data_IF_642385774418
#
_entry.id   IF_642385774418
#
_cell.length_a   1.000
_cell.length_b   1.000
_cell.length_c   1.000
_cell.angle_alpha   90.00
_cell.angle_beta   90.00
_cell.angle_gamma   90.00
#
_symmetry.space_group_name_H-M   'P 1'
#
loop_
_entity.id
_entity.type
_entity.pdbx_description
1 polymer ?
#
# COMPACT_ATOMS: atom_id res chain seq x y z
N UNK A 1 28.21 9.16 37.13
CA UNK A 1 28.66 9.56 35.65
C UNK A 1 27.54 8.17 35.20
N UNK A 2 27.14 8.80 33.90
CA UNK A 2 25.90 8.18 32.62
C UNK A 2 26.45 6.37 32.90
N UNK A 3 25.22 5.68 33.03
CA UNK A 3 25.63 4.54 32.74
C UNK A 3 26.36 4.04 31.86
N UNK A 4 27.05 2.58 31.46
CA UNK A 4 27.16 2.16 30.12
C UNK A 4 26.42 2.39 29.23
N UNK A 5 26.89 2.68 27.93
CA UNK A 5 26.11 2.91 26.51
C UNK A 5 25.48 1.28 26.46
N UNK A 6 24.10 1.09 25.23
CA UNK A 6 24.28 0.03 24.60
C UNK A 6 25.00 -1.03 23.45
N UNK A 7 25.07 -1.62 23.45
CA UNK A 7 25.77 -2.36 22.70
C UNK A 7 26.00 -1.81 21.38
N UNK A 8 24.77 -1.22 20.79
CA UNK A 8 24.93 -0.60 19.24
C UNK A 8 25.66 0.64 19.68
N UNK A 9 25.91 1.17 20.19
CA UNK A 9 27.18 2.46 20.42
C UNK A 9 28.26 2.39 21.27
N UNK A 10 28.19 0.94 22.21
CA UNK A 10 29.57 0.77 22.51
C UNK A 10 30.68 1.33 22.19
N UNK A 11 30.95 1.21 20.65
CA UNK A 11 32.26 1.59 20.10
C UNK A 11 32.38 3.71 20.54
N UNK A 12 31.26 3.85 21.14
CA UNK A 12 31.40 5.51 20.96
C UNK A 12 31.42 5.88 22.46
N UNK A 13 31.31 5.20 23.25
CA UNK A 13 31.51 5.46 24.87
C UNK A 13 32.00 6.07 25.31
N UNK A 14 33.55 6.58 25.07
CA UNK A 14 34.33 7.23 25.59
C UNK A 14 34.76 9.06 24.80
N UNK A 15 33.60 8.83 23.48
CA UNK A 15 33.89 10.51 23.15
C UNK A 15 32.44 11.06 23.26
N UNK A 16 32.03 11.23 24.44
CA UNK A 16 30.68 12.02 24.71
C UNK A 16 30.16 12.74 23.72
N UNK A 17 31.08 14.00 23.30
CA UNK A 17 30.81 14.87 22.09
C UNK A 17 30.48 14.60 20.58
N UNK A 18 30.05 12.95 20.76
CA UNK A 18 29.53 12.89 19.35
C UNK A 18 27.77 12.90 20.13
N UNK A 19 27.16 12.52 20.93
CA UNK A 19 25.98 12.74 21.10
C UNK A 19 25.52 14.13 22.10
N UNK A 20 26.63 14.35 23.40
CA UNK A 20 26.06 15.62 23.53
C UNK A 20 27.25 16.75 23.17
N UNK A 21 26.10 18.03 23.40
CA UNK A 21 26.67 19.29 23.13
C UNK A 21 26.25 19.74 24.09
N UNK A 22 27.76 20.07 24.98
CA UNK A 22 27.33 21.19 26.25
C UNK A 22 27.24 22.27 25.87
N UNK A 23 27.29 22.53 24.86
CA UNK A 23 26.71 24.70 25.00
C UNK A 23 25.53 24.68 24.20
N UNK A 24 24.69 23.82 23.90
CA UNK A 24 23.78 23.83 22.99
C UNK A 24 22.94 22.55 22.91
N UNK A 25 21.91 22.37 24.01
CA UNK A 25 21.58 20.26 23.88
C UNK A 25 20.62 20.71 22.58
N UNK A 26 20.07 22.13 22.29
CA UNK A 26 19.29 21.61 20.81
C UNK A 26 19.98 20.67 19.86
N UNK A 27 20.95 21.14 19.74
CA UNK A 27 21.52 20.62 18.66
C UNK A 27 22.34 19.18 18.50
N UNK A 28 21.98 18.40 19.90
CA UNK A 28 21.62 17.20 19.88
C UNK A 28 21.05 16.33 19.10
N UNK A 29 19.88 16.54 19.01
CA UNK A 29 18.57 16.32 17.54
C UNK A 29 19.61 15.80 16.80
N UNK A 30 20.76 16.76 15.79
CA UNK A 30 21.28 16.47 14.65
C UNK A 30 22.26 15.56 14.82
N UNK A 31 23.07 16.01 15.67
CA UNK A 31 24.00 14.84 16.09
C UNK A 31 23.43 13.33 15.94
N UNK A 32 22.31 12.82 16.39
CA UNK A 32 22.01 11.71 15.68
C UNK A 32 21.78 11.34 14.55
N UNK A 33 20.99 12.09 13.84
CA UNK A 33 20.66 12.45 12.89
C UNK A 33 21.73 12.11 11.58
N UNK A 34 22.77 12.55 12.15
CA UNK A 34 24.16 12.70 11.29
C UNK A 34 24.83 11.15 10.84
N UNK A 35 24.48 10.69 11.92
CA UNK A 35 24.93 8.79 11.74
C UNK A 35 23.79 8.21 11.73
N UNK A 36 22.44 8.41 11.80
CA UNK A 36 21.15 7.91 11.68
C UNK A 36 20.74 8.60 10.57
N UNK A 37 21.31 8.46 9.02
CA UNK A 37 20.95 8.82 7.76
C UNK A 37 19.33 8.32 7.54
N UNK A 38 19.08 7.50 7.59
CA UNK A 38 17.86 6.66 7.03
C UNK A 38 16.41 7.21 7.78
N UNK A 39 16.29 7.73 9.42
CA UNK A 39 15.95 8.27 10.42
C UNK A 39 15.62 9.60 10.09
N UNK A 40 16.86 10.44 9.61
CA UNK A 40 16.87 11.57 8.85
C UNK A 40 15.99 12.02 7.63
N UNK A 41 16.42 10.60 6.46
CA UNK A 41 15.44 10.85 5.17
C UNK A 41 14.01 10.60 5.93
N UNK A 42 13.33 9.15 6.57
CA UNK A 42 12.17 9.12 7.04
C UNK A 42 11.53 10.75 7.71
N UNK A 43 12.41 11.69 8.26
CA UNK A 43 11.69 12.42 8.94
C UNK A 43 11.65 13.73 7.97
N UNK A 44 12.68 13.71 6.87
CA UNK A 44 12.66 14.62 5.62
C UNK A 44 11.11 14.61 4.80
N UNK A 45 11.11 13.38 4.45
CA UNK A 45 10.14 12.95 3.43
C UNK A 45 9.18 12.09 4.24
N UNK A 46 8.77 12.68 5.44
CA UNK A 46 7.27 12.40 6.41
C UNK A 46 6.84 10.64 5.89
N UNK A 47 7.95 9.87 5.95
CA UNK A 47 7.67 8.54 5.42
C UNK A 47 7.71 7.56 6.32
N UNK A 48 7.45 6.15 6.72
CA UNK A 48 7.82 5.15 7.76
C UNK A 48 6.92 5.84 8.73
N UNK A 49 7.81 5.16 10.25
CA UNK A 49 7.38 5.40 11.50
C UNK A 49 7.45 7.04 11.82
N UNK A 50 8.86 6.89 11.90
CA UNK A 50 9.11 8.16 11.80
C UNK A 50 8.97 9.19 11.52
N UNK A 51 9.10 9.29 10.06
CA UNK A 51 8.22 10.52 9.63
C UNK A 51 7.02 10.92 9.73
N UNK A 52 5.90 10.05 9.85
CA UNK A 52 4.28 10.46 10.13
C UNK A 52 4.34 10.10 11.46
N UNK A 53 5.31 10.01 12.54
CA UNK A 53 4.67 10.04 14.09
C UNK A 53 4.40 11.17 14.56
N UNK A 54 3.36 11.75 14.90
CA UNK A 54 2.45 12.80 15.07
C UNK A 54 3.04 13.57 16.17
N UNK A 55 3.85 15.16 15.70
CA UNK A 55 4.83 16.25 16.80
C UNK A 55 6.06 15.57 16.57
N UNK A 56 6.47 14.78 15.24
CA UNK A 56 7.81 14.85 15.54
C UNK A 56 8.82 15.72 14.86
N UNK A 57 8.10 16.32 13.76
CA UNK A 57 8.89 17.30 13.23
C UNK A 57 9.09 18.66 13.51
N UNK A 58 7.98 18.50 15.38
CA UNK A 58 8.26 19.81 15.90
C UNK A 58 9.50 19.55 16.37
N UNK A 59 10.07 21.54 17.15
CA UNK A 59 11.33 21.67 17.07
C UNK A 59 11.05 20.95 18.57
N UNK A 60 10.48 20.53 19.60
CA UNK A 60 10.44 20.61 21.48
C UNK A 60 10.41 18.62 21.15
N UNK A 61 10.23 18.24 20.25
CA UNK A 61 10.29 16.85 19.91
C UNK A 61 11.54 16.12 20.40
N UNK A 62 11.68 15.53 21.17
CA UNK A 62 13.38 14.52 21.52
C UNK A 62 12.90 13.34 20.77
N UNK A 63 14.27 12.89 20.68
CA UNK A 63 14.48 11.34 20.13
C UNK A 63 14.16 10.72 21.56
N UNK A 64 14.68 11.54 22.43
CA UNK A 64 14.95 10.79 24.30
C UNK A 64 13.46 10.38 24.42
N UNK A 65 12.43 11.04 23.94
CA UNK A 65 11.44 10.57 24.46
C UNK A 65 10.80 8.94 24.26
N UNK A 66 11.19 7.99 23.31
CA UNK A 66 10.93 7.42 22.62
C UNK A 66 12.14 6.33 22.76
N UNK A 67 13.34 7.00 22.96
CA UNK A 67 14.63 6.25 22.88
C UNK A 67 15.57 6.69 23.95
N UNK A 68 16.12 5.69 24.90
CA UNK A 68 17.17 6.05 25.93
C UNK A 68 18.14 5.24 26.02
N UNK A 69 19.68 5.86 26.07
CA UNK A 69 20.75 5.34 26.14
C UNK A 69 21.08 5.29 27.75
N UNK A 70 22.40 4.87 28.08
CA UNK A 70 23.26 4.95 29.05
C UNK A 70 22.50 3.74 30.65
N UNK A 71 21.20 3.15 29.93
CA UNK A 71 20.73 2.07 30.34
C UNK A 71 21.38 0.17 30.48
N UNK A 72 22.51 0.41 29.92
CA UNK A 72 23.47 -0.81 29.88
C UNK A 72 23.57 -1.03 28.39
N UNK A 73 24.52 -2.44 28.41
CA UNK A 73 24.89 -2.87 26.91
C UNK A 73 23.40 -3.67 26.26
N UNK A 74 22.81 -4.41 26.87
CA UNK A 74 21.56 -5.25 26.71
C UNK A 74 20.33 -4.41 27.10
N UNK A 75 20.51 -3.31 27.42
CA UNK A 75 19.06 -2.56 27.67
C UNK A 75 18.36 -1.95 26.18
N UNK A 76 16.76 -2.42 26.20
CA UNK A 76 16.60 -1.79 24.85
C UNK A 76 15.96 -0.28 24.70
N UNK A 77 16.91 0.39 23.76
CA UNK A 77 17.02 1.51 23.65
C UNK A 77 15.90 2.23 22.81
N UNK A 78 15.10 1.47 22.24
CA UNK A 78 13.75 1.44 21.91
C UNK A 78 12.51 1.30 22.57
N UNK A 79 11.69 2.00 23.51
CA UNK A 79 10.28 1.75 24.01
C UNK A 79 9.16 2.34 23.54
N UNK A 80 9.56 1.15 22.62
CA UNK A 80 8.01 1.03 21.72
C UNK A 80 7.38 -0.36 22.30
N UNK A 81 6.51 -0.04 23.05
CA UNK A 81 5.50 -1.70 23.34
C UNK A 81 4.11 -2.15 22.14
N UNK A 82 4.26 -3.69 21.41
CA UNK A 82 4.14 -3.84 20.69
C UNK A 82 2.23 -3.60 21.17
N UNK A 83 1.82 -3.52 22.26
CA UNK A 83 0.46 -3.63 22.43
C UNK A 83 -0.44 -2.22 21.94
N UNK A 84 0.65 -1.10 21.99
CA UNK A 84 0.43 0.19 21.65
C UNK A 84 0.59 1.01 20.60
N UNK A 85 1.66 0.05 19.38
CA UNK A 85 1.92 0.46 18.55
C UNK A 85 0.62 0.78 17.37
N UNK A 86 0.93 1.70 16.96
CA UNK A 86 -0.45 1.92 16.06
C UNK A 86 -0.12 2.05 14.33
N UNK A 87 -0.20 1.60 13.73
CA UNK A 87 -0.24 1.43 12.54
C UNK A 87 -0.96 2.88 11.39
N UNK A 88 -1.98 3.34 11.90
CA UNK A 88 -1.99 4.45 11.66
C UNK A 88 -1.13 5.96 10.87
N UNK A 89 0.28 5.25 12.03
CA UNK A 89 1.06 6.31 12.02
C UNK A 89 2.18 5.46 11.19
N UNK A 90 2.23 4.80 10.38
CA UNK A 90 3.10 3.98 9.05
C UNK A 90 2.54 4.32 7.73
N UNK A 91 3.51 3.83 7.11
CA UNK A 91 3.22 3.74 5.47
C UNK A 91 2.06 2.96 5.26
N UNK A 92 1.70 1.82 6.27
CA UNK A 92 0.91 1.07 6.08
C UNK A 92 -0.67 0.78 6.87
N UNK A 93 -0.95 1.63 6.78
CA UNK A 93 -2.18 1.79 8.09
C UNK A 93 -2.84 0.47 7.88
N UNK A 94 -3.37 -0.25 8.68
CA UNK A 94 -4.05 -1.78 8.51
C UNK A 94 -5.85 -1.18 8.43
N UNK A 95 -6.24 -1.68 7.31
CA UNK A 95 -7.95 -1.23 7.21
C UNK A 95 -8.39 -3.06 6.57
N UNK A 96 -9.48 -2.56 6.51
CA UNK A 96 -10.24 -3.46 6.19
C UNK A 96 -9.83 -5.50 6.77
N UNK A 97 -9.80 -6.20 6.01
CA UNK A 97 -9.45 -7.87 6.55
C UNK A 97 -8.12 -7.76 6.99
N UNK A 98 -7.26 -6.74 6.89
CA UNK A 98 -5.96 -6.74 7.33
C UNK A 98 -5.92 -5.98 9.03
N UNK A 99 -6.95 -5.75 9.33
CA UNK A 99 -7.07 -5.50 10.57
C UNK A 99 -6.38 -6.12 11.61
N UNK A 100 -7.32 -7.88 11.29
CA UNK A 100 -7.04 -9.24 11.72
C UNK A 100 -6.22 -10.01 12.08
N UNK A 101 -5.22 -9.24 10.91
CA UNK A 101 -3.89 -10.24 10.37
C UNK A 101 -3.19 -10.56 11.95
N UNK A 102 -2.53 -11.32 12.10
CA UNK A 102 -0.87 -11.65 13.41
C UNK A 102 -0.07 -11.06 12.56
N UNK A 103 1.21 -10.26 13.58
CA UNK A 103 1.76 -9.42 13.23
C UNK A 103 3.04 -9.89 12.62
N UNK A 104 2.81 -11.21 12.84
CA UNK A 104 4.04 -12.15 12.61
C UNK A 104 4.24 -13.12 11.18
N UNK A 105 2.68 -12.27 10.36
CA UNK A 105 2.28 -12.79 9.04
C UNK A 105 2.99 -11.69 8.04
N UNK A 106 3.19 -10.43 8.92
CA UNK A 106 4.12 -9.56 7.82
C UNK A 106 5.24 -9.14 8.92
N UNK A 107 5.66 -9.20 9.92
CA UNK A 107 6.73 -9.33 10.60
C UNK A 107 7.48 -10.19 10.76
N UNK A 108 8.40 -10.50 10.17
CA UNK A 108 9.65 -11.75 10.10
C UNK A 108 10.31 -11.79 11.50
N UNK A 109 10.39 -12.40 11.88
CA UNK A 109 11.46 -13.06 13.57
C UNK A 109 12.86 -12.44 12.98
N UNK A 110 13.36 -11.74 13.69
CA UNK A 110 14.96 -11.73 13.28
C UNK A 110 15.18 -10.25 12.00
N UNK A 111 13.66 -10.07 11.19
CA UNK A 111 14.29 -8.80 10.44
C UNK A 111 13.26 -7.05 11.62
N UNK A 112 14.28 -6.41 10.66
CA UNK A 112 13.44 -5.04 11.40
C UNK A 112 12.23 -4.91 10.91
N UNK A 113 11.01 -4.14 11.70
CA UNK A 113 9.61 -4.15 11.19
C UNK A 113 9.60 -3.49 10.40
N UNK A 114 10.31 -2.29 9.88
CA UNK A 114 10.33 -1.54 8.83
C UNK A 114 10.75 -2.34 7.22
N UNK A 115 11.05 -3.01 7.18
CA UNK A 115 11.84 -3.92 6.09
C UNK A 115 10.18 -4.88 5.66
N UNK A 116 9.22 -5.06 6.49
CA UNK A 116 8.18 -5.86 5.93
C UNK A 116 7.47 -4.96 4.79
N UNK A 117 7.18 -6.22 3.91
CA UNK A 117 6.57 -5.45 2.38
C UNK A 117 5.41 -5.27 2.54
N UNK A 118 4.70 -4.22 1.83
CA UNK A 118 3.40 -3.08 1.72
C UNK A 118 2.43 -3.57 0.39
N UNK A 119 3.44 -3.99 -0.56
CA UNK A 119 3.04 -4.35 -2.27
C UNK A 119 2.35 -5.73 -1.91
N UNK A 120 0.71 -5.64 -2.22
CA UNK A 120 -0.47 -6.64 -2.29
C UNK A 120 0.45 -7.81 -2.51
N UNK A 121 0.96 -7.81 -4.06
CA UNK A 121 1.41 -9.15 -4.34
C UNK A 121 2.94 -9.64 -3.84
N UNK A 122 3.46 -8.91 -2.76
CA UNK A 122 4.48 -9.61 -2.00
C UNK A 122 3.79 -10.61 -1.34
N UNK A 123 2.41 -10.78 -0.91
CA UNK A 123 1.76 -11.78 0.33
C UNK A 123 0.44 -12.59 -0.55
N UNK A 124 -0.25 -11.88 -1.26
CA UNK A 124 -1.07 -12.31 -1.90
C UNK A 124 -0.75 -12.61 -3.53
N UNK A 125 0.51 -13.51 -3.99
CA UNK A 125 0.54 -13.51 -5.06
C UNK A 125 0.36 -15.38 -5.94
N UNK A 126 -0.18 -15.68 -4.89
CA UNK A 126 -1.35 -17.25 -5.16
C UNK A 126 -2.49 -17.05 -5.17
N UNK A 127 -3.15 -15.89 -4.75
CA UNK A 127 -4.49 -15.47 -5.32
C UNK A 127 -4.81 -15.01 -6.46
N UNK A 128 -3.43 -14.10 -6.67
CA UNK A 128 -3.45 -13.78 -8.20
C UNK A 128 -3.85 -13.80 -9.29
N UNK A 129 -5.08 -13.94 -9.70
CA UNK A 129 -5.72 -14.47 -11.48
C UNK A 129 -5.75 -14.19 -12.21
N UNK A 130 -4.72 -13.12 -12.72
CA UNK A 130 -4.62 -12.16 -13.82
C UNK A 130 -3.44 -12.55 -14.13
N UNK A 131 -2.89 -13.24 -13.87
CA UNK A 131 -1.14 -13.78 -14.80
C UNK A 131 -0.56 -12.55 -14.71
N UNK A 132 -0.34 -11.70 -13.90
CA UNK A 132 0.38 -10.48 -13.96
C UNK A 132 0.41 -9.48 -15.20
N UNK A 133 -1.31 -10.10 -16.12
CA UNK A 133 -1.26 -8.97 -17.02
C UNK A 133 -1.75 -7.33 -16.69
N UNK A 134 -2.69 -7.31 -15.60
CA UNK A 134 -3.02 -5.75 -15.15
C UNK A 134 -1.60 -5.27 -14.35
N UNK A 135 -0.40 -5.68 -13.48
CA UNK A 135 0.78 -4.99 -13.56
C UNK A 135 0.38 -5.23 -11.27
N UNK A 136 1.19 -4.38 -10.92
CA UNK A 136 0.95 -4.41 -9.56
C UNK A 136 -0.13 -3.76 -8.61
N UNK A 137 -0.70 -2.68 -9.33
CA UNK A 137 -1.59 -2.02 -8.72
C UNK A 137 -2.98 -2.24 -8.55
N UNK A 138 -3.25 -3.33 -7.21
CA UNK A 138 -4.29 -4.03 -7.01
C UNK A 138 -5.43 -2.98 -6.46
N UNK A 139 -4.57 -2.13 -6.33
CA UNK A 139 -5.70 -1.29 -5.60
C UNK A 139 -6.91 -0.40 -6.74
N UNK A 140 -6.33 -0.58 -7.12
CA UNK A 140 -7.08 0.15 -8.82
C UNK A 140 -8.36 -0.36 -8.89
N UNK A 141 -8.70 -1.42 -8.50
CA UNK A 141 -9.57 -2.58 -8.41
C UNK A 141 -10.12 -3.10 -7.20
N UNK A 142 -9.40 -3.81 -6.52
CA UNK A 142 -9.47 -4.29 -5.30
C UNK A 142 -9.47 -3.60 -4.44
N UNK A 143 -10.76 -3.81 -3.27
CA UNK A 143 -10.67 -3.06 -1.86
C UNK A 143 -9.98 -4.28 -1.25
N UNK A 144 -9.19 -3.63 0.00
CA UNK A 144 -9.07 -4.63 1.35
C UNK A 144 -9.46 -4.98 1.95
N UNK A 145 -11.11 -4.41 2.05
CA UNK A 145 -12.07 -4.84 2.77
C UNK A 145 -12.83 -6.08 2.58
N UNK A 146 -12.84 -5.79 1.24
CA UNK A 146 -13.46 -7.09 0.98
C UNK A 146 -13.20 -7.33 -0.60
N UNK A 147 -12.12 -8.42 -1.01
CA UNK A 147 -11.06 -8.66 -2.48
C UNK A 147 -11.94 -8.33 -3.80
N UNK A 148 -12.80 -9.35 -2.70
CA UNK A 148 -13.92 -9.97 -4.29
C UNK A 148 -15.11 -8.50 -4.87
N UNK A 149 -14.95 -7.48 -3.85
CA UNK A 149 -15.75 -6.49 -4.30
C UNK A 149 -15.10 -5.52 -5.13
N UNK A 150 -15.24 -5.61 -6.44
CA UNK A 150 -13.99 -4.81 -7.45
C UNK A 150 -15.02 -3.40 -7.87
N UNK A 151 -14.12 -2.39 -7.47
CA UNK A 151 -14.30 -0.87 -7.51
C UNK A 151 -13.35 -0.67 -8.72
N UNK A 152 -14.13 -1.00 -10.04
CA UNK A 152 -13.63 -0.15 -11.53
C UNK A 152 -14.65 -0.02 -12.03
N UNK A 153 -14.18 1.56 -12.14
CA UNK A 153 -15.05 2.27 -13.15
C UNK A 153 -15.07 2.67 -14.78
N UNK A 154 -15.77 1.98 -15.23
CA UNK A 154 -16.29 1.82 -16.64
C UNK A 154 -16.45 2.53 -17.12
N UNK A 155 -17.07 4.19 -16.60
CA UNK A 155 -17.67 4.59 -17.26
C UNK A 155 -16.26 5.82 -17.24
N UNK A 156 -15.17 6.03 -17.18
CA UNK A 156 -13.81 6.46 -17.47
C UNK A 156 -13.21 6.04 -18.44
N UNK A 157 -14.13 4.69 -19.22
CA UNK A 157 -13.25 3.67 -20.28
C UNK A 157 -13.93 4.45 -21.55
N UNK A 158 -13.65 4.26 -22.71
CA UNK A 158 -14.25 4.03 -23.82
C UNK A 158 -15.09 3.46 -24.30
N UNK A 159 -15.53 2.48 -23.11
CA UNK A 159 -16.93 1.85 -23.36
C UNK A 159 -17.55 1.85 -21.71
N UNK A 160 -18.31 2.63 -21.81
CA UNK A 160 -18.82 2.64 -20.74
C UNK A 160 -20.22 1.80 -20.08
N UNK A 161 -20.03 0.95 -19.40
CA UNK A 161 -21.00 0.04 -19.14
C UNK A 161 -22.34 0.12 -19.14
N UNK A 162 -23.67 0.25 -20.14
CA UNK A 162 -24.77 0.50 -19.85
C UNK A 162 -25.93 -0.93 -19.90
N UNK A 163 -26.91 -0.75 -19.24
CA UNK A 163 -28.12 -1.81 -19.06
C UNK A 163 -27.37 -3.04 -18.70
N UNK A 164 -27.55 -4.16 -19.36
CA UNK A 164 -27.32 -5.36 -19.70
C UNK A 164 -25.63 -5.40 -19.23
N UNK A 165 -25.23 -4.47 -19.76
CA UNK A 165 -23.56 -4.89 -19.83
C UNK A 165 -23.14 -4.21 -18.46
N UNK A 166 -23.73 -3.72 -18.05
CA UNK A 166 -23.25 -3.40 -16.73
C UNK A 166 -23.39 -4.53 -15.45
N UNK A 167 -24.24 -5.52 -16.02
CA UNK A 167 -24.75 -6.53 -15.20
C UNK A 167 -23.42 -8.08 -15.37
N UNK A 168 -23.15 -7.70 -16.47
CA UNK A 168 -21.67 -8.63 -17.33
C UNK A 168 -20.63 -9.11 -16.12
N UNK A 169 -20.44 -10.42 -16.10
CA UNK A 169 -18.99 -10.47 -15.14
C UNK A 169 -17.94 -10.07 -16.49
N UNK A 170 -17.35 -9.92 -15.76
CA UNK A 170 -15.90 -9.68 -16.38
C UNK A 170 -15.37 -10.12 -17.52
N UNK A 171 -15.00 -11.71 -17.77
CA UNK A 171 -14.92 -12.70 -18.49
C UNK A 171 -15.88 -12.62 -19.67
N UNK A 172 -17.11 -12.29 -19.40
CA UNK A 172 -17.72 -11.86 -21.13
C UNK A 172 -17.60 -10.94 -22.15
N UNK A 173 -16.45 -9.93 -21.20
CA UNK A 173 -16.30 -9.14 -22.39
C UNK A 173 -14.17 -9.41 -22.89
N UNK A 174 -13.88 -9.17 -21.15
CA UNK A 174 -12.17 -9.85 -20.81
C UNK A 174 -11.60 -10.94 -21.17
N UNK A 175 -12.03 -11.80 -22.72
CA UNK A 175 -11.40 -12.98 -22.76
C UNK A 175 -9.94 -13.79 -22.30
N UNK A 176 -9.94 -14.50 -21.75
CA UNK A 176 -8.44 -15.32 -21.34
C UNK A 176 -7.80 -14.31 -20.27
N UNK A 177 -8.86 -13.28 -19.61
CA UNK A 177 -8.12 -12.32 -18.56
C UNK A 177 -7.44 -11.27 -19.57
N UNK A 178 -7.55 -11.14 -20.60
CA UNK A 178 -6.91 -9.83 -21.30
C UNK A 178 -7.72 -8.51 -21.36
N UNK A 179 -7.61 -7.66 -20.25
CA UNK A 179 -8.43 -6.13 -19.88
C UNK A 179 -8.00 -4.74 -20.73
N UNK A 180 -6.86 -5.07 -21.37
CA UNK A 180 -6.21 -4.09 -22.39
C UNK A 180 -6.83 -4.76 -23.91
N UNK A 181 -6.96 -3.73 -24.41
CA UNK A 181 -7.33 -3.58 -26.14
C UNK A 181 -8.24 -4.61 -26.19
N UNK A 182 -9.56 -4.33 -25.09
CA UNK A 182 -11.17 -5.24 -25.29
C UNK A 182 -11.60 -4.75 -26.40
N UNK A 183 -12.03 -5.75 -27.12
CA UNK A 183 -12.46 -5.02 -28.38
C UNK A 183 -14.20 -4.77 -27.83
N UNK A 184 -14.26 -3.26 -28.58
CA UNK A 184 -15.70 -2.44 -28.17
C UNK A 184 -16.87 -2.12 -29.10
N UNK A 185 -16.57 -2.77 -30.38
CA UNK A 185 -17.50 -3.21 -31.51
C UNK A 185 -18.56 -3.79 -30.73
N UNK A 186 -19.67 -3.81 -31.85
CA UNK A 186 -20.97 -4.65 -30.62
C UNK A 186 -20.78 -6.34 -31.70
N UNK A 187 -20.45 -5.88 -32.57
CA UNK A 187 -20.01 -7.35 -33.90
C UNK A 187 -18.65 -8.08 -32.94
N UNK A 188 -17.78 -7.34 -32.39
CA UNK A 188 -16.98 -8.09 -31.98
C UNK A 188 -17.42 -9.31 -30.50
N UNK A 189 -18.51 -9.20 -30.15
CA UNK A 189 -19.04 -10.31 -29.62
C UNK A 189 -20.22 -10.43 -29.86
N UNK A 190 -21.15 -10.41 -30.52
CA UNK A 190 -22.80 -10.49 -30.85
C UNK A 190 -22.86 -10.58 -32.43
N UNK A 191 -21.81 -11.12 -32.64
CA UNK A 191 -21.56 -11.27 -34.49
C UNK A 191 -22.38 -12.88 -34.34
N UNK A 192 -22.38 -14.09 -33.05
CA UNK A 192 -23.40 -15.14 -33.07
C UNK A 192 -24.94 -14.87 -32.85
N UNK A 193 -24.65 -13.76 -32.62
CA UNK A 193 -26.40 -12.69 -32.11
C UNK A 193 -27.15 -12.10 -33.30
N UNK A 194 -26.17 -11.90 -34.13
CA UNK A 194 -26.53 -11.10 -35.72
C UNK A 194 -27.73 -11.71 -36.47
N UNK A 195 -28.74 -11.75 -36.01
CA UNK A 195 -30.06 -11.60 -37.29
C UNK A 195 -29.82 -11.05 -38.62
N UNK A 196 -29.04 -10.14 -38.59
CA UNK A 196 -28.97 -9.51 -40.00
C UNK A 196 -27.76 -9.97 -40.89
N UNK A 197 -27.19 -11.00 -40.28
CA UNK A 197 -25.99 -12.02 -41.02
C UNK A 197 -25.16 -10.80 -41.68
N UNK A 198 -24.84 -9.73 -40.78
CA UNK A 198 -24.14 -7.89 -41.47
C UNK A 198 -24.64 -7.55 -42.70
N UNK A 199 -25.82 -7.62 -42.81
CA UNK A 199 -26.82 -6.83 -44.16
C UNK A 199 -26.67 -5.10 -43.34
N UNK A 200 -26.88 -5.17 -41.76
CA UNK A 200 -27.13 -3.67 -41.51
C UNK A 200 -25.88 -2.91 -41.19
N UNK A 201 -24.60 -3.03 -41.87
CA UNK A 201 -23.36 -3.04 -41.56
C UNK A 201 -23.25 -2.91 -39.72
N UNK A 202 -22.29 -2.14 -39.25
CA UNK A 202 -21.80 -2.42 -37.56
C UNK A 202 -22.08 -1.23 -36.72
N UNK A 203 -23.20 -0.49 -37.03
CA UNK A 203 -23.90 0.65 -36.29
C UNK A 203 -24.68 0.37 -35.71
N UNK A 204 -24.90 -0.84 -35.09
CA UNK A 204 -26.09 -1.56 -34.35
C UNK A 204 -26.60 -0.46 -32.86
N UNK A 205 -26.24 0.08 -32.81
CA UNK A 205 -26.81 1.68 -31.48
C UNK A 205 -27.98 2.87 -32.50
N UNK A 206 -27.72 2.55 -33.39
CA UNK A 206 -28.87 3.24 -34.44
C UNK A 206 -30.41 2.49 -34.36
N UNK A 207 -30.23 1.04 -33.62
CA UNK A 207 -31.60 0.68 -34.32
C UNK A 207 -31.65 0.26 -32.94
N UNK A 208 -30.64 -0.64 -32.33
CA UNK A 208 -30.38 -1.20 -31.06
C UNK A 208 -30.09 -0.69 -29.88
N UNK A 209 -30.83 -1.12 -28.68
CA UNK A 209 -30.50 -0.88 -27.32
C UNK A 209 -29.78 -2.11 -26.41
N UNK A 210 -29.20 -1.34 -25.42
CA UNK A 210 -28.51 -2.33 -24.57
C UNK A 210 -29.30 -2.49 -23.58
N UNK A 211 -30.47 -2.94 -23.28
CA UNK A 211 -31.80 -3.11 -22.25
C UNK A 211 -31.99 -4.98 -23.18
N UNK A 212 -31.78 -5.72 -21.91
CA UNK A 212 -32.56 -6.64 -21.82
C UNK A 212 -34.16 -6.91 -22.65
N UNK A 213 -34.51 -6.33 -23.26
CA UNK A 213 -35.71 -6.76 -24.37
C UNK A 213 -35.32 -8.13 -24.69
N UNK A 214 -36.10 -9.30 -24.59
CA UNK A 214 -36.97 -9.95 -25.19
C UNK A 214 -37.47 -10.33 -26.20
N UNK A 215 -36.92 -11.18 -26.95
CA UNK A 215 -37.71 -11.33 -28.85
C UNK A 215 -38.88 -10.66 -28.70
N UNK A 216 -38.57 -10.15 -29.91
CA UNK A 216 -40.02 -9.63 -31.05
C UNK A 216 -39.84 -8.43 -31.43
N UNK A 217 -39.86 -7.93 -32.63
CA UNK A 217 -40.54 -8.09 -33.42
C UNK A 217 -39.54 -8.69 -34.53
#
# INVERSE_FOLDING_TARGET
MPGKLSTAHVKYEETCSLCHDRSDRSKQRRLCLDCHKEIAGDLREHSHFHGRFPGIDVPESECRACHAEHLGRTADIVKLSREQFDHEHTDYPLRGAHVDVVCESCHAAGKPFRDAKKECIACHRKEETHEGKLGRDCGSCHDESAWRHISYDHDKTAFPLRDTHAEAPCAACHFGNRYKNTPKECVSCHEPDDVHHGERGTKCAECHVTTATARGI
#
